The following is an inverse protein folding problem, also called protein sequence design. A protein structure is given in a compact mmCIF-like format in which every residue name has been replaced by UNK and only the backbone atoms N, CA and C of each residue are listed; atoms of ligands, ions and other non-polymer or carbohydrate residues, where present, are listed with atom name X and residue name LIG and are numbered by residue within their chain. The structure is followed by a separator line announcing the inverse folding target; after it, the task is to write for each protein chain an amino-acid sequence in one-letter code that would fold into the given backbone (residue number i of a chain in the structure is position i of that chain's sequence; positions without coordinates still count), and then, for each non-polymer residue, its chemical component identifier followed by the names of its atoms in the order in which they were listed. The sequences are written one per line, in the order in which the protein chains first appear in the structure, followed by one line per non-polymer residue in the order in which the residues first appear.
data_IF_810401095035
#
_entry.id   IF_810401095035
#
_cell.length_a   1.000
_cell.length_b   1.000
_cell.length_c   1.000
_cell.angle_alpha   90.00
_cell.angle_beta   90.00
_cell.angle_gamma   90.00
#
_symmetry.space_group_name_H-M   'P 1'
#
loop_
_entity.id
_entity.type
_entity.pdbx_description
1 polymer ?
#
# COMPACT_ATOMS: atom_id res chain seq x y z
N UNK A 1 44.33 24.00 22.21
CA UNK A 1 43.82 22.83 21.65
C UNK A 1 42.54 22.24 21.66
N UNK A 2 41.70 23.21 23.21
CA UNK A 2 40.73 22.52 23.47
C UNK A 2 39.14 22.45 22.40
N UNK A 3 38.78 23.07 21.91
CA UNK A 3 37.69 23.45 21.38
C UNK A 3 37.08 22.38 20.12
N UNK A 4 38.42 21.25 19.80
CA UNK A 4 38.07 20.04 19.27
C UNK A 4 37.51 18.82 19.72
N UNK A 5 37.87 18.79 21.04
CA UNK A 5 37.48 17.76 22.65
C UNK A 5 36.00 18.15 22.81
N UNK A 6 35.55 19.49 22.45
CA UNK A 6 33.83 19.74 23.26
C UNK A 6 33.06 19.35 21.95
N UNK A 7 33.41 19.70 20.69
CA UNK A 7 32.29 19.18 19.31
C UNK A 7 31.93 17.88 19.14
N UNK A 8 33.54 17.05 19.76
CA UNK A 8 33.46 15.25 19.51
C UNK A 8 32.57 14.83 20.53
N UNK A 9 32.31 15.40 22.20
CA UNK A 9 31.51 15.35 23.31
C UNK A 9 30.48 15.73 22.84
N UNK A 10 30.01 16.67 22.12
CA UNK A 10 28.80 17.18 22.05
C UNK A 10 28.25 16.54 20.85
N UNK A 11 28.67 15.69 19.64
CA UNK A 11 28.42 15.34 18.70
C UNK A 11 28.31 13.73 18.93
N UNK A 12 29.20 13.18 20.24
CA UNK A 12 28.55 11.79 20.76
C UNK A 12 27.33 12.03 21.51
N UNK A 13 26.94 13.03 22.56
CA UNK A 13 25.71 13.63 22.89
C UNK A 13 24.89 13.49 22.09
N UNK A 14 24.62 14.23 21.25
CA UNK A 14 23.59 14.60 20.05
C UNK A 14 23.34 13.06 19.65
N UNK A 15 24.40 12.03 18.80
CA UNK A 15 24.27 11.03 18.86
C UNK A 15 23.36 9.81 19.68
N UNK A 16 24.12 9.88 20.87
CA UNK A 16 23.19 9.01 21.66
C UNK A 16 21.46 9.56 22.28
N UNK A 17 21.09 10.99 21.97
CA UNK A 17 20.04 11.07 22.53
C UNK A 17 19.11 10.93 20.92
N UNK A 18 19.87 10.69 19.58
CA UNK A 18 19.12 10.21 18.92
C UNK A 18 19.37 8.53 19.04
N UNK A 19 20.01 7.76 19.27
CA UNK A 19 19.53 6.06 19.73
C UNK A 19 18.49 6.33 20.39
N UNK A 20 17.90 7.14 21.41
CA UNK A 20 17.10 7.30 22.19
C UNK A 20 15.69 6.94 21.78
N UNK A 21 15.46 7.74 20.12
CA UNK A 21 14.52 6.99 19.87
C UNK A 21 14.29 6.35 18.42
N UNK A 22 14.63 5.17 19.39
CA UNK A 22 14.61 2.86 19.08
C UNK A 22 12.89 3.32 19.33
N UNK A 23 12.00 2.70 18.33
CA UNK A 23 11.14 2.05 18.44
C UNK A 23 11.02 0.58 18.13
N UNK A 24 10.68 -0.34 18.87
CA UNK A 24 11.21 -1.88 19.06
C UNK A 24 9.83 -2.18 18.74
N UNK A 25 9.51 -3.08 18.21
CA UNK A 25 7.82 -3.44 17.52
C UNK A 25 8.13 -4.93 17.60
N UNK A 26 8.02 -5.70 18.38
CA UNK A 26 7.90 -7.18 18.39
C UNK A 26 6.34 -7.65 17.39
N UNK A 27 6.69 -9.14 17.10
CA UNK A 27 5.13 -9.99 16.59
C UNK A 27 4.41 -10.20 17.73
N UNK A 28 2.97 -9.88 17.02
CA UNK A 28 1.79 -10.58 17.91
C UNK A 28 2.53 -11.95 19.12
N UNK A 29 1.43 -12.02 20.50
CA UNK A 29 1.78 -12.78 21.16
C UNK A 29 1.51 -13.83 20.72
N UNK A 30 0.59 -14.36 19.86
CA UNK A 30 -0.04 -15.31 19.36
C UNK A 30 0.93 -16.27 18.52
N UNK A 31 2.15 -15.54 17.97
CA UNK A 31 3.02 -16.12 17.18
C UNK A 31 4.39 -16.49 17.80
N UNK A 32 4.31 -16.45 19.13
CA UNK A 32 4.81 -17.29 20.12
C UNK A 32 4.41 -18.54 20.82
N UNK A 33 2.80 -18.02 21.53
CA UNK A 33 2.04 -18.78 22.32
C UNK A 33 1.11 -19.68 21.18
N UNK A 34 1.14 -19.87 20.01
CA UNK A 34 0.62 -21.38 19.36
C UNK A 34 1.95 -22.42 19.53
N UNK A 35 3.23 -21.73 18.71
CA UNK A 35 4.04 -22.68 18.39
C UNK A 35 4.37 -23.52 19.89
N UNK A 36 4.15 -23.00 20.69
CA UNK A 36 4.44 -23.29 22.68
C UNK A 36 3.46 -24.51 22.61
N UNK A 37 2.19 -23.99 22.72
CA UNK A 37 0.94 -25.05 22.41
C UNK A 37 1.30 -26.11 21.79
N UNK A 38 1.80 -25.81 20.70
CA UNK A 38 1.79 -26.90 19.70
C UNK A 38 2.96 -27.81 19.99
N UNK A 39 3.77 -27.70 20.31
CA UNK A 39 5.00 -28.10 20.90
C UNK A 39 4.52 -29.30 22.35
N UNK A 40 3.53 -28.43 23.03
CA UNK A 40 3.03 -28.91 24.29
C UNK A 40 1.83 -30.40 23.87
N UNK A 41 1.26 -30.24 22.89
CA UNK A 41 0.54 -30.47 22.27
C UNK A 41 1.14 -32.87 21.69
N UNK A 42 1.95 -32.17 20.85
CA UNK A 42 2.69 -32.93 20.12
C UNK A 42 3.96 -33.85 21.22
N UNK A 43 3.95 -33.52 22.73
CA UNK A 43 4.34 -34.09 23.43
C UNK A 43 3.76 -34.75 24.34
N UNK A 44 2.57 -34.32 24.45
CA UNK A 44 1.61 -34.62 25.28
C UNK A 44 0.67 -36.33 25.26
N UNK A 45 0.93 -36.70 23.66
CA UNK A 45 0.92 -37.93 23.07
C UNK A 45 1.89 -39.23 23.19
N UNK A 46 2.83 -39.35 22.88
CA UNK A 46 3.93 -39.83 23.97
C UNK A 46 4.10 -39.93 24.90
N UNK A 47 3.92 -38.80 26.02
CA UNK A 47 3.69 -38.94 27.69
C UNK A 47 2.77 -39.43 28.06
N UNK A 48 1.37 -39.27 27.44
CA UNK A 48 0.36 -40.12 27.72
C UNK A 48 0.24 -41.76 27.65
N UNK A 49 0.91 -42.07 26.36
CA UNK A 49 0.56 -43.38 26.38
C UNK A 49 2.06 -44.07 27.62
N UNK A 50 2.95 -43.53 27.61
CA UNK A 50 4.05 -43.85 28.68
C UNK A 50 3.14 -43.68 30.18
N UNK A 51 2.38 -42.79 30.39
CA UNK A 51 1.55 -42.69 31.46
C UNK A 51 0.56 -43.74 31.55
N UNK A 52 0.15 -44.60 31.06
CA UNK A 52 -0.96 -45.91 30.88
C UNK A 52 -0.33 -46.72 31.24
N UNK A 53 1.36 -47.34 31.05
CA UNK A 53 1.71 -48.03 31.24
C UNK A 53 2.49 -48.25 32.82
N UNK A 54 2.20 -47.28 33.95
CA UNK A 54 1.87 -46.40 35.26
C UNK A 54 0.97 -46.37 36.09
N UNK A 55 -0.43 -46.57 35.21
CA UNK A 55 -1.79 -46.44 35.35
C UNK A 55 -2.87 -47.15 35.58
N UNK A 56 -3.06 -47.95 36.20
CA UNK A 56 -4.03 -49.29 36.21
C UNK A 56 -5.17 -48.73 36.98
N UNK A 57 -5.93 -47.56 36.79
CA UNK A 57 -6.79 -46.97 37.42
C UNK A 57 -7.73 -47.33 35.66
N UNK A 58 -9.27 -47.57 36.20
CA UNK A 58 -9.97 -48.22 34.93
C UNK A 58 -11.19 -46.63 34.98
N UNK A 59 -10.53 -45.53 34.83
CA UNK A 59 -11.02 -44.57 34.60
C UNK A 59 -11.66 -44.74 33.27
N UNK A 60 -12.44 -43.92 32.72
CA UNK A 60 -13.13 -43.36 31.07
C UNK A 60 -12.31 -42.87 30.32
N UNK A 61 -11.36 -41.94 30.86
CA UNK A 61 -9.90 -41.74 30.16
C UNK A 61 -9.25 -42.49 29.96
N UNK A 62 -8.37 -43.53 30.75
CA UNK A 62 -7.45 -44.12 30.80
C UNK A 62 -7.64 -45.40 29.47
N UNK A 63 -9.33 -45.82 29.41
CA UNK A 63 -10.12 -46.73 28.92
C UNK A 63 -10.03 -46.34 27.39
N UNK A 64 -10.10 -44.51 27.24
CA UNK A 64 -9.85 -44.24 25.61
C UNK A 64 -8.53 -44.29 25.19
N UNK A 65 -7.60 -43.89 26.12
CA UNK A 65 -6.01 -43.89 25.59
C UNK A 65 -5.76 -45.38 25.74
N UNK A 66 -6.05 -46.45 26.10
CA UNK A 66 -6.05 -47.44 25.71
C UNK A 66 -6.43 -47.97 24.53
N UNK A 67 -7.70 -47.63 23.72
CA UNK A 67 -8.50 -47.90 22.50
C UNK A 67 -7.68 -47.52 21.72
N UNK A 68 -7.43 -46.09 22.02
CA UNK A 68 -6.55 -45.26 20.73
C UNK A 68 -5.03 -46.00 20.53
N UNK A 69 -4.45 -46.58 21.51
CA UNK A 69 -2.86 -46.76 21.71
C UNK A 69 -3.29 -48.96 20.53
N UNK A 70 -4.07 -49.29 21.17
CA UNK A 70 -4.50 -50.79 20.31
C UNK A 70 -4.62 -50.15 18.82
N UNK A 71 -5.03 -49.18 18.79
CA UNK A 71 -5.68 -48.75 17.26
C UNK A 71 -4.39 -48.08 16.58
N UNK A 72 -3.46 -47.35 16.95
CA UNK A 72 -2.13 -47.16 16.79
C UNK A 72 -1.12 -48.37 16.40
N UNK A 73 -0.87 -49.14 16.90
CA UNK A 73 -0.28 -49.97 16.76
C UNK A 73 -0.90 -51.46 15.95
N UNK A 74 -1.95 -51.33 15.71
CA UNK A 74 -2.92 -51.98 14.73
C UNK A 74 -2.32 -50.85 13.17
N UNK A 75 -2.57 -49.80 13.37
CA UNK A 75 -1.82 -49.56 11.86
C UNK A 75 -0.08 -49.09 12.28
N UNK A 76 0.44 -50.09 12.79
CA UNK A 76 1.76 -50.39 12.69
C UNK A 76 2.37 -49.08 13.20
N UNK A 77 1.76 -47.90 13.96
CA UNK A 77 2.59 -46.35 14.61
C UNK A 77 3.02 -46.88 15.84
N UNK A 78 4.42 -47.32 15.95
CA UNK A 78 5.43 -47.55 17.11
C UNK A 78 5.08 -46.31 17.95
N UNK A 79 5.67 -46.17 19.41
CA UNK A 79 6.16 -45.24 20.08
C UNK A 79 7.05 -44.70 19.91
N UNK A 80 8.18 -45.42 19.16
CA UNK A 80 9.56 -44.62 18.39
C UNK A 80 9.13 -43.99 17.43
N UNK A 81 7.81 -43.74 16.51
CA UNK A 81 7.28 -43.29 15.33
C UNK A 81 6.60 -42.41 15.51
N UNK A 82 6.15 -42.39 17.02
CA UNK A 82 5.15 -41.22 17.89
C UNK A 82 6.51 -39.99 17.86
N UNK A 83 7.31 -40.50 19.04
CA UNK A 83 8.43 -39.93 19.22
C UNK A 83 9.28 -38.89 18.02
N UNK A 84 9.07 -39.55 17.05
CA UNK A 84 10.01 -38.87 16.15
C UNK A 84 9.20 -37.90 15.13
N UNK A 85 7.50 -38.28 15.13
CA UNK A 85 6.50 -37.28 14.69
C UNK A 85 6.75 -36.28 15.96
N UNK A 86 7.07 -36.10 17.05
CA UNK A 86 7.05 -34.95 18.14
C UNK A 86 8.01 -34.35 17.90
N UNK A 87 9.42 -35.33 17.93
CA UNK A 87 10.27 -34.07 17.75
C UNK A 87 10.24 -33.20 16.23
N UNK A 88 9.71 -34.19 14.84
CA UNK A 88 9.49 -33.39 13.75
C UNK A 88 8.78 -31.85 14.08
N UNK A 89 7.08 -31.75 14.72
CA UNK A 89 7.00 -31.30 14.96
C UNK A 89 7.72 -30.07 15.76
N UNK A 90 8.26 -30.42 17.06
CA UNK A 90 9.14 -29.57 17.84
C UNK A 90 9.89 -28.72 16.88
N UNK A 91 10.49 -29.07 15.80
CA UNK A 91 11.56 -28.53 14.55
C UNK A 91 10.84 -27.54 14.34
N UNK A 92 9.95 -28.29 13.29
CA UNK A 92 8.94 -27.03 12.42
C UNK A 92 8.41 -25.48 13.47
N UNK A 93 8.01 -26.57 14.49
CA UNK A 93 7.59 -24.92 15.66
C UNK A 93 8.72 -24.39 16.13
N UNK A 94 9.65 -24.79 16.38
CA UNK A 94 11.06 -23.81 16.71
C UNK A 94 11.82 -23.12 15.70
N UNK A 95 11.40 -23.71 14.30
CA UNK A 95 11.89 -22.57 13.43
C UNK A 95 10.74 -21.82 12.81
N UNK A 96 9.24 -21.77 13.62
CA UNK A 96 8.57 -20.65 13.60
C UNK A 96 8.54 -19.75 14.58
N UNK A 97 8.85 -20.29 15.96
CA UNK A 97 9.03 -19.56 17.29
C UNK A 97 10.02 -18.83 17.01
N UNK A 98 11.34 -18.94 16.09
CA UNK A 98 12.68 -18.37 15.87
C UNK A 98 12.10 -16.93 15.16
N UNK A 99 11.31 -17.35 14.37
CA UNK A 99 10.10 -16.13 13.55
C UNK A 99 9.38 -15.06 14.08
N UNK A 100 8.68 -16.10 15.14
CA UNK A 100 7.57 -15.41 16.03
C UNK A 100 8.31 -14.39 17.07
N UNK A 101 9.87 -14.75 17.16
CA UNK A 101 11.01 -13.52 18.22
C UNK A 101 11.53 -12.91 17.19
N UNK A 102 11.22 -12.56 16.13
CA UNK A 102 11.78 -11.20 15.28
C UNK A 102 10.90 -10.05 15.33
N UNK A 103 11.96 -8.93 15.78
CA UNK A 103 11.34 -7.78 16.23
C UNK A 103 11.37 -6.67 15.29
N UNK A 104 10.91 -5.59 14.59
CA UNK A 104 10.80 -4.70 13.33
C UNK A 104 11.79 -3.35 14.78
N UNK A 105 12.50 -3.01 14.33
CA UNK A 105 13.33 -2.09 14.54
C UNK A 105 13.68 -0.61 13.83
N UNK A 106 12.95 0.86 14.49
CA UNK A 106 12.98 2.11 13.33
C UNK A 106 13.48 3.00 14.45
N UNK A 107 14.26 3.62 13.44
CA UNK A 107 15.12 4.60 14.21
C UNK A 107 14.79 6.06 13.24
N UNK A 108 15.10 7.25 13.54
CA UNK A 108 15.13 8.14 12.96
C UNK A 108 16.13 8.22 11.63
N UNK A 109 16.75 7.13 11.29
CA UNK A 109 17.70 7.04 10.25
C UNK A 109 18.06 6.01 9.39
N UNK A 110 17.17 4.74 10.00
CA UNK A 110 16.85 3.33 9.54
C UNK A 110 16.32 2.71 9.75
N UNK A 111 15.59 1.65 8.78
CA UNK A 111 14.40 0.66 9.73
C UNK A 111 15.53 -1.14 9.42
N UNK A 112 14.95 -1.77 10.02
CA UNK A 112 15.81 -3.14 10.32
C UNK A 112 15.06 -4.21 11.05
N UNK A 113 15.08 -5.60 10.76
CA UNK A 113 14.55 -6.80 11.34
C UNK A 113 16.11 -7.32 12.31
N UNK A 114 15.60 -7.76 13.52
CA UNK A 114 16.45 -8.27 14.55
C UNK A 114 15.31 -9.62 15.01
N UNK A 115 16.16 -10.48 14.84
CA UNK A 115 16.03 -12.20 14.95
C UNK A 115 16.51 -12.13 16.21
N UNK A 116 16.77 -13.62 16.98
CA UNK A 116 17.10 -13.34 18.96
C UNK A 116 18.97 -13.48 18.46
N UNK A 117 19.39 -14.43 17.37
CA UNK A 117 20.65 -14.55 17.09
C UNK A 117 21.05 -13.99 15.58
N UNK A 118 20.18 -12.98 15.02
CA UNK A 118 20.32 -12.72 13.95
C UNK A 118 19.67 -10.99 13.80
N UNK A 119 21.07 -10.07 12.94
CA UNK A 119 20.20 -8.98 12.31
C UNK A 119 20.37 -8.82 11.34
N UNK A 120 19.28 -8.08 10.52
CA UNK A 120 19.26 -7.98 9.32
C UNK A 120 20.03 -6.48 9.15
N UNK A 121 20.66 -6.34 7.67
CA UNK A 121 21.59 -4.92 7.59
C UNK A 121 20.48 -4.00 7.74
N UNK A 122 21.31 -3.13 8.07
CA UNK A 122 19.88 -1.24 7.94
C UNK A 122 19.88 -1.68 6.54
N UNK A 123 18.66 -1.20 6.56
CA UNK A 123 17.74 0.39 5.05
C UNK A 123 17.96 1.63 6.00
N UNK A 124 18.74 2.16 5.63
CA UNK A 124 18.99 3.69 6.05
C UNK A 124 18.29 4.50 5.13
N UNK A 125 16.93 5.61 5.95
CA UNK A 125 16.35 6.57 4.81
C UNK A 125 16.79 7.17 3.90
N UNK A 126 17.70 7.26 4.13
CA UNK A 126 18.39 8.69 2.87
C UNK A 126 19.15 7.17 2.10
N UNK A 127 18.97 5.93 2.18
CA UNK A 127 19.24 4.84 1.33
C UNK A 127 18.13 4.31 0.41
N UNK A 128 17.17 4.45 1.22
CA UNK A 128 15.64 4.15 0.22
C UNK A 128 15.55 4.73 -0.61
N UNK A 129 15.00 4.13 -2.07
CA UNK A 129 14.32 4.62 -3.07
C UNK A 129 13.48 4.28 -3.76
N UNK A 130 12.69 3.49 -2.91
CA UNK A 130 11.26 3.48 -3.15
C UNK A 130 10.24 3.14 -2.00
N UNK A 131 9.30 3.92 -2.04
CA UNK A 131 8.12 3.31 -0.68
C UNK A 131 7.18 3.37 -1.75
N UNK A 132 6.32 1.83 -1.77
CA UNK A 132 5.22 1.03 -2.13
C UNK A 132 3.99 0.90 -0.51
N UNK A 133 3.08 1.43 -0.63
CA UNK A 133 2.20 1.66 0.24
C UNK A 133 0.63 0.99 -0.46
N UNK A 134 0.48 -0.49 -0.15
CA UNK A 134 -0.79 -1.63 -0.99
C UNK A 134 -1.91 -1.17 -0.09
N UNK A 135 -3.08 -0.81 0.05
CA UNK A 135 -3.94 -1.31 0.80
C UNK A 135 -4.72 -2.11 -0.43
N UNK A 136 -5.05 -3.10 0.71
CA UNK A 136 -5.53 -4.60 0.18
C UNK A 136 -6.67 -4.94 0.48
N UNK A 137 -7.56 -4.47 -0.12
CA UNK A 137 -9.17 -4.58 0.28
C UNK A 137 -9.59 -6.20 -0.29
N UNK A 138 -10.13 -6.60 -0.13
CA UNK A 138 -10.69 -7.89 0.34
C UNK A 138 -11.61 -8.15 0.43
N UNK A 139 -12.62 -8.69 -0.93
CA UNK A 139 -14.04 -8.73 -0.60
C UNK A 139 -15.27 -9.21 0.36
N UNK A 140 -14.65 -10.12 1.19
CA UNK A 140 -14.98 -10.49 2.59
C UNK A 140 -14.20 -10.34 3.72
N UNK A 141 -13.24 -9.03 3.38
CA UNK A 141 -12.50 -8.54 4.45
C UNK A 141 -12.85 -6.96 4.88
N UNK A 142 -13.92 -6.72 5.62
CA UNK A 142 -14.96 -5.71 6.62
C UNK A 142 -13.91 -4.19 6.69
N UNK A 143 -14.28 -3.18 6.70
CA UNK A 143 -13.65 -1.79 6.69
C UNK A 143 -12.37 -1.80 7.75
N UNK A 144 -12.39 -2.82 8.72
CA UNK A 144 -11.41 -2.90 9.74
C UNK A 144 -10.83 -4.10 9.94
N UNK A 145 -10.39 -5.12 9.00
CA UNK A 145 -9.77 -6.11 8.86
C UNK A 145 -9.09 -5.78 7.77
N UNK A 146 -8.87 -4.70 6.76
CA UNK A 146 -7.87 -4.45 5.18
C UNK A 146 -6.44 -4.71 5.89
N UNK A 147 -6.07 -5.16 4.97
CA UNK A 147 -4.99 -5.73 4.82
C UNK A 147 -3.94 -4.40 3.82
N UNK A 148 -3.15 -4.05 5.27
CA UNK A 148 -2.24 -2.75 4.61
C UNK A 148 -0.97 -3.89 4.55
N UNK A 149 0.13 -3.15 3.43
CA UNK A 149 1.59 -3.60 3.20
C UNK A 149 2.35 -1.86 2.96
N UNK A 150 3.82 -2.18 3.78
CA UNK A 150 4.72 -1.22 3.67
C UNK A 150 6.02 -1.88 2.88
N UNK A 151 6.25 -1.70 1.20
CA UNK A 151 7.33 -2.32 1.02
C UNK A 151 8.21 -1.01 0.91
N UNK A 152 9.48 -1.25 1.06
CA UNK A 152 10.29 0.00 1.29
C UNK A 152 11.89 -1.15 0.79
N UNK A 153 12.33 -0.42 -0.22
CA UNK A 153 12.76 -0.70 -1.27
C UNK A 153 14.47 0.29 -1.28
N UNK A 154 15.62 -0.48 -1.29
CA UNK A 154 16.70 0.43 -1.13
C UNK A 154 17.59 0.98 -2.38
N UNK A 155 18.40 1.84 -2.41
CA UNK A 155 18.72 2.42 -3.63
C UNK A 155 19.56 0.80 -3.92
N UNK A 156 19.33 0.14 -5.56
CA UNK A 156 20.22 -1.07 -5.66
C UNK A 156 21.99 -0.60 -6.13
N UNK A 157 22.30 -1.61 -5.29
CA UNK A 157 24.20 -1.39 -5.27
C UNK A 157 24.50 -1.96 -7.16
N UNK A 158 25.42 -1.21 -7.76
CA UNK A 158 25.47 -1.32 -8.97
C UNK A 158 25.92 -3.05 -9.16
N UNK A 159 26.91 -3.69 -7.97
CA UNK A 159 27.46 -5.06 -8.22
C UNK A 159 26.47 -5.63 -8.06
N UNK A 160 24.89 -5.22 -7.66
CA UNK A 160 23.82 -6.62 -6.91
C UNK A 160 23.14 -6.75 -8.20
N UNK A 161 22.97 -7.45 -8.52
CA UNK A 161 21.36 -7.66 -8.94
C UNK A 161 20.14 -7.62 -8.05
N UNK A 162 19.97 -7.97 -6.90
CA UNK A 162 19.26 -8.03 -6.22
C UNK A 162 19.04 -6.44 -5.59
N UNK A 163 17.65 -6.49 -5.45
CA UNK A 163 17.71 -4.78 -4.91
C UNK A 163 17.18 -5.28 -2.98
N UNK A 164 17.46 -4.85 -2.45
CA UNK A 164 17.18 -5.05 -0.71
C UNK A 164 16.08 -4.41 -0.55
N UNK A 165 14.87 -5.33 -0.09
CA UNK A 165 13.83 -4.55 0.59
C UNK A 165 13.39 -4.87 1.93
N UNK A 166 12.70 -4.38 2.84
CA UNK A 166 11.97 -4.76 3.74
C UNK A 166 10.40 -4.57 3.68
N UNK A 167 9.29 -5.72 3.33
CA UNK A 167 7.97 -5.86 3.71
C UNK A 167 7.88 -5.78 5.23
N UNK A 168 6.34 -4.73 5.34
CA UNK A 168 5.91 -4.95 6.54
C UNK A 168 4.14 -4.70 6.17
N UNK A 169 3.46 -5.52 6.96
CA UNK A 169 1.93 -5.70 6.75
C UNK A 169 1.55 -4.95 8.31
N UNK A 170 0.30 -4.48 8.47
CA UNK A 170 -0.38 -4.52 9.73
C UNK A 170 -0.72 -5.83 10.94
N UNK A 171 -0.99 -6.95 10.07
CA UNK A 171 -1.18 -8.21 10.52
C UNK A 171 -0.14 -8.72 11.16
N UNK A 172 1.49 -8.16 11.05
CA UNK A 172 2.57 -8.44 11.31
C UNK A 172 3.24 -7.96 12.60
N UNK A 173 3.24 -6.11 12.45
CA UNK A 173 3.88 -5.67 13.23
C UNK A 173 2.75 -4.51 13.71
N UNK A 174 2.11 -4.67 14.89
CA UNK A 174 1.55 -3.35 15.37
C UNK A 174 2.10 -1.51 15.48
N UNK A 175 3.54 -1.85 14.97
CA UNK A 175 4.39 -0.53 14.47
C UNK A 175 4.24 -0.45 13.20
N UNK A 176 2.74 -0.75 12.31
CA UNK A 176 3.26 -0.17 10.91
C UNK A 176 3.05 1.26 10.80
N UNK A 177 1.97 1.48 11.68
CA UNK A 177 1.19 2.81 11.49
C UNK A 177 2.75 3.98 12.03
N UNK A 178 4.05 3.15 12.81
CA UNK A 178 4.50 4.40 13.05
C UNK A 178 6.06 4.34 11.98
N UNK A 179 6.04 2.57 10.89
CA UNK A 179 6.71 2.96 9.90
C UNK A 179 6.13 3.48 8.85
N UNK A 180 4.78 3.51 8.64
CA UNK A 180 4.21 3.96 7.81
C UNK A 180 4.25 5.75 8.02
N UNK A 181 4.24 6.29 9.13
CA UNK A 181 4.05 7.90 8.69
C UNK A 181 6.02 8.44 9.02
N UNK A 182 7.17 7.29 9.53
CA UNK A 182 8.09 7.51 9.41
C UNK A 182 8.79 7.70 7.42
N UNK A 183 8.55 6.72 7.19
CA UNK A 183 8.29 6.37 5.33
C UNK A 183 7.71 7.53 5.14
N UNK A 184 6.75 7.98 5.42
CA UNK A 184 6.19 9.65 4.53
C UNK A 184 6.78 10.62 4.85
N UNK A 185 7.24 11.08 5.79
CA UNK A 185 7.80 11.89 6.77
C UNK A 185 9.18 11.90 6.46
N UNK A 186 10.12 10.98 6.32
CA UNK A 186 11.66 10.90 6.18
C UNK A 186 11.71 10.40 4.60
N UNK A 187 11.49 9.18 4.37
CA UNK A 187 11.58 8.52 3.07
C UNK A 187 11.44 9.62 2.01
N UNK A 188 10.54 9.79 1.98
CA UNK A 188 9.55 10.15 0.55
C UNK A 188 10.13 11.73 0.39
N UNK A 189 10.68 13.04 1.18
CA UNK A 189 11.14 13.98 1.28
C UNK A 189 12.31 13.16 0.89
N UNK A 190 13.25 12.57 1.13
CA UNK A 190 14.33 11.76 0.43
C UNK A 190 14.89 11.67 -1.00
N UNK A 191 13.64 10.85 -1.24
CA UNK A 191 13.89 10.43 -2.40
C UNK A 191 12.97 11.26 -3.22
N UNK A 192 12.30 12.37 -2.89
CA UNK A 192 12.02 13.69 -3.80
C UNK A 192 13.49 14.83 -3.93
N UNK A 193 13.97 14.63 -2.96
CA UNK A 193 15.23 15.45 -2.69
C UNK A 193 16.31 15.00 -3.98
N UNK A 194 16.98 13.67 -3.84
CA UNK A 194 17.31 13.01 -4.88
C UNK A 194 17.14 12.93 -6.25
N UNK A 195 15.86 12.83 -6.25
CA UNK A 195 15.33 12.72 -7.69
C UNK A 195 15.28 13.98 -8.07
N UNK A 196 15.15 15.20 -7.14
CA UNK A 196 15.17 16.53 -7.94
C UNK A 196 17.08 17.05 -8.39
N UNK A 197 17.28 16.75 -7.45
CA UNK A 197 19.23 16.99 -7.50
C UNK A 197 19.31 16.17 -8.92
N UNK A 198 18.97 15.06 -9.22
CA UNK A 198 19.02 14.26 -10.53
C UNK A 198 18.42 14.91 -11.85
N UNK A 199 17.09 16.02 -11.63
CA UNK A 199 16.73 16.78 -12.54
C UNK A 199 17.03 18.03 -12.78
N UNK A 200 17.86 18.79 -11.84
CA UNK A 200 18.61 19.62 -11.59
C UNK A 200 20.34 19.51 -12.25
N UNK A 201 20.46 18.45 -12.30
CA UNK A 201 21.85 17.95 -12.73
C UNK A 201 22.19 17.31 -14.29
N UNK A 202 20.66 16.69 -14.68
CA UNK A 202 21.09 15.94 -15.88
C UNK A 202 20.42 16.86 -16.88
N UNK A 203 19.36 17.48 -16.14
CA UNK A 203 18.68 18.67 -17.09
C UNK A 203 17.24 18.08 -18.00
N UNK A 204 17.54 16.95 -17.16
CA UNK A 204 16.01 15.77 -17.87
C UNK A 204 15.22 16.14 -16.79
N UNK A 205 13.54 15.66 -17.57
CA UNK A 205 12.14 14.79 -16.78
C UNK A 205 12.36 13.92 -15.98
N UNK A 206 12.27 13.79 -14.76
CA UNK A 206 12.00 12.70 -13.81
C UNK A 206 10.42 11.77 -13.91
N UNK A 207 11.08 10.75 -14.40
CA UNK A 207 9.95 9.90 -14.47
C UNK A 207 9.79 9.00 -13.34
N UNK A 208 8.30 9.15 -13.80
CA UNK A 208 7.70 8.10 -12.01
C UNK A 208 6.51 6.88 -13.05
N UNK A 209 7.38 5.61 -13.33
CA UNK A 209 6.61 4.67 -14.31
C UNK A 209 5.51 3.93 -13.42
N UNK A 210 4.51 3.60 -14.45
CA UNK A 210 3.26 2.23 -13.28
C UNK A 210 4.01 1.12 -13.22
N UNK A 211 4.91 0.63 -13.89
CA UNK A 211 5.26 -0.61 -13.68
C UNK A 211 7.07 -0.93 -13.38
N UNK A 212 7.17 -1.90 -12.77
CA UNK A 212 9.02 -1.98 -12.65
C UNK A 212 9.57 -1.86 -13.41
N UNK A 213 11.10 -1.34 -13.58
CA UNK A 213 12.36 -1.13 -14.20
C UNK A 213 12.58 -2.17 -15.61
N UNK A 214 12.04 -3.33 -14.90
CA UNK A 214 12.28 -4.98 -15.77
C UNK A 214 10.50 -4.73 -16.52
N UNK A 215 10.12 -4.29 -16.76
CA UNK A 215 8.72 -4.15 -17.11
C UNK A 215 9.00 -4.34 -18.76
N UNK A 216 9.80 -3.65 -19.27
CA UNK A 216 10.84 -3.51 -20.74
C UNK A 216 11.00 -4.94 -20.93
N UNK A 217 12.13 -5.44 -20.22
CA UNK A 217 12.86 -6.42 -20.15
C UNK A 217 11.49 -8.09 -20.47
N UNK A 218 10.73 -7.65 -19.45
CA UNK A 218 9.56 -8.71 -19.24
C UNK A 218 8.75 -9.16 -20.20
N UNK A 219 8.13 -7.58 -20.94
CA UNK A 219 7.54 -7.80 -22.14
C UNK A 219 8.29 -8.04 -23.56
N UNK A 220 9.80 -7.80 -23.70
CA UNK A 220 10.39 -8.40 -24.24
C UNK A 220 10.63 -9.92 -23.88
N UNK A 221 10.57 -10.76 -22.81
CA UNK A 221 10.52 -11.92 -22.69
C UNK A 221 8.77 -12.53 -23.15
N UNK A 222 7.59 -11.94 -22.92
CA UNK A 222 6.44 -12.15 -23.55
C UNK A 222 6.31 -12.38 -24.86
N UNK A 223 6.85 -11.59 -25.73
CA UNK A 223 7.25 -11.17 -27.30
C UNK A 223 7.91 -12.35 -27.60
N UNK A 224 9.15 -12.59 -27.18
CA UNK A 224 10.00 -13.34 -27.89
C UNK A 224 9.27 -15.42 -27.31
N UNK A 225 8.56 -15.42 -26.33
CA UNK A 225 7.83 -16.35 -25.39
C UNK A 225 6.78 -16.66 -26.70
N UNK A 226 6.11 -15.54 -27.43
CA UNK A 226 4.84 -15.35 -28.35
C UNK A 226 5.50 -15.94 -29.47
N UNK A 227 6.46 -15.52 -30.09
CA UNK A 227 7.02 -15.79 -31.09
C UNK A 227 7.78 -17.50 -31.22
N UNK A 228 8.30 -18.19 -30.18
CA UNK A 228 8.66 -19.06 -29.79
C UNK A 228 7.65 -20.12 -30.06
N UNK A 229 6.46 -19.64 -29.28
CA UNK A 229 5.07 -20.48 -29.22
C UNK A 229 4.52 -20.62 -30.79
N UNK A 230 4.47 -19.42 -32.10
CA UNK A 230 4.19 -19.49 -32.99
C UNK A 230 5.06 -20.60 -33.85
N UNK A 231 6.42 -20.12 -33.15
CA UNK A 231 7.32 -21.04 -34.27
C UNK A 231 7.24 -22.18 -34.23
N UNK A 232 7.03 -23.06 -32.86
CA UNK A 232 6.86 -24.13 -32.76
C UNK A 232 5.48 -24.41 -33.58
N UNK A 233 4.16 -23.72 -33.54
CA UNK A 233 3.16 -23.98 -33.93
C UNK A 233 3.00 -24.38 -35.75
N UNK A 234 3.60 -23.37 -36.59
CA UNK A 234 4.31 -23.46 -37.34
C UNK A 234 4.88 -25.12 -37.88
N UNK A 235 6.09 -25.08 -37.28
CA UNK A 235 6.83 -26.11 -37.34
C UNK A 235 6.26 -27.58 -37.39
N UNK A 236 5.38 -28.10 -38.40
CA UNK A 236 5.19 -29.16 -38.18
C UNK A 236 5.51 -30.28 -38.03
N UNK A 237 6.72 -30.71 -38.49
CA UNK A 237 7.62 -32.18 -37.86
C UNK A 237 7.93 -31.73 -36.27
N UNK A 238 7.83 -30.98 -35.55
CA UNK A 238 8.08 -31.12 -34.59
C UNK A 238 7.34 -31.93 -33.48
N UNK A 239 6.21 -32.11 -33.92
CA UNK A 239 5.09 -32.78 -33.40
C UNK A 239 4.83 -34.19 -33.53
N UNK A 240 4.94 -34.73 -33.25
CA UNK A 240 5.24 -37.00 -33.29
C UNK A 240 3.17 -36.46 -33.09
N UNK A 241 2.96 -37.96 -33.28
CA UNK A 241 1.23 -37.83 -32.85
C UNK A 241 0.55 -37.80 -32.03
N UNK A 242 1.03 -38.18 -31.20
CA UNK A 242 0.74 -38.37 -29.78
C UNK A 242 0.84 -37.31 -29.30
N UNK A 243 1.34 -36.11 -29.24
CA UNK A 243 0.91 -34.52 -28.66
C UNK A 243 0.83 -33.83 -30.07
N UNK A 244 0.06 -34.40 -30.99
CA UNK A 244 0.27 -33.51 -32.22
C UNK A 244 -1.31 -32.67 -31.58
N UNK A 245 -2.21 -33.52 -30.89
CA UNK A 245 -3.50 -32.56 -29.91
C UNK A 245 -3.00 -31.09 -29.50
N UNK A 246 -2.15 -31.13 -28.89
CA UNK A 246 -1.65 -29.97 -27.97
C UNK A 246 -1.39 -28.83 -29.35
N UNK A 247 -0.71 -28.84 -30.67
CA UNK A 247 -0.43 -28.10 -31.08
C UNK A 247 -1.46 -26.85 -31.03
N UNK A 248 -2.95 -26.72 -31.10
CA UNK A 248 -3.59 -25.67 -31.01
C UNK A 248 -3.17 -25.17 -29.32
N UNK A 249 -3.07 -25.67 -28.36
CA UNK A 249 -2.97 -24.70 -27.48
C UNK A 249 -1.15 -23.59 -27.80
N UNK A 250 -0.39 -24.49 -28.83
CA UNK A 250 1.07 -23.24 -28.81
C UNK A 250 0.35 -22.56 -29.66
N UNK A 251 -0.69 -22.53 -30.09
CA UNK A 251 -1.08 -20.84 -31.22
C UNK A 251 -2.09 -20.30 -30.80
N UNK A 252 -2.37 -20.74 -29.15
CA UNK A 252 -3.53 -19.91 -28.00
C UNK A 252 -2.48 -19.34 -27.45
N UNK A 253 -1.49 -20.03 -26.56
CA UNK A 253 -0.06 -19.53 -26.36
C UNK A 253 0.62 -18.48 -26.90
N UNK A 254 0.82 -18.36 -27.72
CA UNK A 254 1.18 -17.11 -29.02
C UNK A 254 0.56 -16.19 -28.82
N UNK A 255 -1.04 -16.43 -29.08
CA UNK A 255 -1.42 -15.07 -29.33
C UNK A 255 -1.79 -14.66 -27.85
N UNK A 256 -1.83 -15.72 -26.73
CA UNK A 256 -2.25 -14.62 -25.48
C UNK A 256 -0.66 -14.14 -24.84
N UNK A 257 0.45 -14.49 -24.81
CA UNK A 257 1.96 -13.94 -24.86
C UNK A 257 1.99 -12.96 -25.68
N UNK A 258 1.63 -12.96 -26.96
CA UNK A 258 1.63 -11.22 -27.93
C UNK A 258 0.29 -10.41 -27.15
N UNK A 259 -1.03 -10.92 -26.93
CA UNK A 259 -1.79 -10.02 -26.20
C UNK A 259 -0.73 -9.03 -25.47
N UNK A 260 -0.53 -10.24 -23.99
CA UNK A 260 0.10 -9.66 -22.62
C UNK A 260 1.04 -8.69 -23.00
N UNK A 261 1.98 -8.49 -23.96
CA UNK A 261 2.88 -7.96 -24.60
C UNK A 261 2.46 -6.45 -24.99
N UNK A 262 2.00 -6.58 -26.08
CA UNK A 262 0.97 -5.46 -26.37
C UNK A 262 0.14 -4.96 -25.71
N UNK A 263 -0.34 -5.75 -24.62
CA UNK A 263 -1.12 -4.54 -22.98
C UNK A 263 -0.02 -4.06 -22.56
N UNK A 264 1.18 -4.49 -22.40
CA UNK A 264 1.90 -3.84 -21.75
C UNK A 264 2.69 -2.87 -22.12
N UNK A 265 3.16 -3.10 -23.50
CA UNK A 265 3.42 -2.01 -24.26
C UNK A 265 2.59 -0.47 -24.15
N UNK A 266 0.85 -0.92 -23.84
CA UNK A 266 0.37 0.26 -23.38
C UNK A 266 0.26 1.32 -22.63
N UNK A 267 1.38 0.67 -21.70
CA UNK A 267 1.24 1.49 -20.18
C UNK A 267 1.30 2.97 -20.45
N UNK A 268 1.35 3.64 -19.23
CA UNK A 268 1.27 4.82 -19.49
C UNK A 268 2.97 5.42 -18.28
N UNK A 269 3.47 6.66 -18.37
CA UNK A 269 4.38 7.38 -17.68
C UNK A 269 4.29 8.41 -17.25
N UNK A 270 4.37 9.11 -16.45
CA UNK A 270 4.24 10.39 -15.66
C UNK A 270 5.59 11.01 -15.73
N UNK A 271 6.17 12.00 -16.40
CA UNK A 271 7.49 12.65 -16.13
C UNK A 271 7.24 13.99 -15.32
N UNK A 272 7.92 14.79 -14.73
CA UNK A 272 8.00 15.88 -13.83
C UNK A 272 8.97 16.93 -14.15
N UNK A 273 8.87 17.93 -14.20
CA UNK A 273 10.04 18.80 -14.28
C UNK A 273 9.99 20.06 -13.77
N UNK A 274 10.75 21.12 -13.70
CA UNK A 274 10.19 22.93 -13.27
C UNK A 274 9.26 23.69 -14.36
N UNK A 275 8.93 22.89 -15.01
CA UNK A 275 8.17 24.25 -15.94
C UNK A 275 6.87 23.01 -16.27
N UNK A 276 6.71 21.72 -16.40
CA UNK A 276 5.68 20.97 -17.11
C UNK A 276 5.61 19.87 -16.09
N UNK A 277 4.23 19.26 -16.34
CA UNK A 277 3.97 17.78 -15.77
C UNK A 277 3.75 17.07 -17.50
N UNK A 278 4.79 15.85 -17.63
CA UNK A 278 4.93 15.26 -19.02
C UNK A 278 3.65 13.60 -18.77
N UNK A 279 2.89 13.68 -19.69
CA UNK A 279 1.89 12.59 -19.67
C UNK A 279 3.03 11.59 -21.27
N UNK A 280 3.21 10.60 -20.99
CA UNK A 280 3.73 10.00 -21.84
C UNK A 280 3.28 8.14 -22.08
N UNK A 281 3.52 7.86 -22.96
CA UNK A 281 3.10 6.18 -23.67
C UNK A 281 4.53 6.05 -24.13
N UNK A 282 5.28 4.71 -23.62
CA UNK A 282 6.54 4.26 -24.13
C UNK A 282 7.71 5.17 -24.45
N UNK A 283 7.56 6.24 -23.12
CA UNK A 283 8.40 6.74 -23.10
C UNK A 283 8.33 8.30 -24.12
N UNK A 284 7.66 8.49 -25.06
CA UNK A 284 6.77 9.36 -26.00
C UNK A 284 5.76 10.13 -25.35
N UNK A 285 5.96 11.93 -25.33
CA UNK A 285 5.25 12.68 -24.82
C UNK A 285 4.13 13.03 -25.55
N UNK A 286 2.97 12.46 -25.24
CA UNK A 286 1.65 12.66 -25.51
C UNK A 286 1.17 13.81 -24.78
N UNK A 287 1.10 14.51 -23.84
CA UNK A 287 1.20 16.08 -23.84
C UNK A 287 2.01 16.57 -22.33
N UNK A 288 2.26 17.56 -22.96
CA UNK A 288 3.02 18.71 -22.01
C UNK A 288 1.36 19.55 -21.09
N UNK A 289 2.34 19.87 -19.64
CA UNK A 289 0.83 20.62 -18.47
C UNK A 289 1.41 21.61 -18.30
N UNK A 290 1.63 22.76 -18.10
CA UNK A 290 2.22 23.51 -16.82
C UNK A 290 2.10 23.71 -15.89
N UNK A 291 2.97 23.64 -14.66
CA UNK A 291 2.81 23.24 -13.49
C UNK A 291 1.77 24.21 -13.17
N UNK A 292 1.49 25.52 -13.22
CA UNK A 292 0.49 26.27 -12.83
C UNK A 292 -0.84 26.19 -13.48
N UNK A 293 -0.89 25.32 -14.66
CA UNK A 293 -2.39 25.28 -15.41
C UNK A 293 -3.00 23.84 -14.18
N UNK A 294 -1.54 23.12 -13.36
CA UNK A 294 -2.97 21.93 -12.28
C UNK A 294 -3.46 22.67 -11.27
N UNK A 295 -4.54 22.90 -11.07
CA UNK A 295 -5.51 23.00 -10.05
C UNK A 295 -5.53 22.07 -9.13
N UNK A 296 -5.28 20.67 -8.98
CA UNK A 296 -5.21 19.66 -8.14
C UNK A 296 -4.68 18.02 -8.70
N UNK A 297 -4.43 17.73 -7.37
CA UNK A 297 -3.53 16.26 -7.80
C UNK A 297 -3.60 15.46 -6.47
N UNK A 298 -4.56 14.68 -7.01
CA UNK A 298 -5.08 13.62 -5.63
C UNK A 298 -5.42 12.46 -6.18
N UNK A 299 -5.75 11.47 -4.79
CA UNK A 299 -6.13 10.18 -4.90
C UNK A 299 -7.52 10.13 -4.58
N UNK A 300 -8.71 9.54 -5.82
CA UNK A 300 -10.10 9.57 -5.41
C UNK A 300 -10.65 8.02 -6.15
N UNK A 301 -11.28 7.68 -4.94
CA UNK A 301 -11.80 6.17 -5.59
C UNK A 301 -10.78 5.05 -6.04
N UNK A 302 -9.51 5.06 -5.73
CA UNK A 302 -8.49 4.16 -5.60
C UNK A 302 -7.67 5.02 -6.43
N UNK A 303 -8.14 5.83 -8.14
CA UNK A 303 -7.47 6.47 -8.92
C UNK A 303 -6.68 7.94 -8.82
N UNK A 304 -5.67 7.85 -9.26
CA UNK A 304 -4.86 8.76 -9.54
C UNK A 304 -5.65 9.69 -10.08
N UNK A 305 -5.80 11.07 -9.77
CA UNK A 305 -6.87 12.60 -10.81
C UNK A 305 -6.18 13.49 -10.67
N UNK A 306 -5.19 14.09 -11.84
CA UNK A 306 -4.76 15.46 -12.05
C UNK A 306 -5.39 16.27 -12.68
N UNK A 307 -6.10 17.09 -12.01
CA UNK A 307 -7.13 18.32 -12.95
C UNK A 307 -6.59 19.49 -13.31
N UNK A 308 -6.66 20.12 -14.38
CA UNK A 308 -6.01 21.17 -15.07
C UNK A 308 -6.93 22.09 -15.73
N UNK A 309 -6.59 23.57 -16.22
CA UNK A 309 -7.09 24.05 -16.64
C UNK A 309 -6.09 24.86 -17.99
N UNK A 310 -6.53 24.40 -19.28
CA UNK A 310 -5.96 23.95 -20.37
C UNK A 310 -6.32 25.40 -21.58
N UNK A 311 -7.17 26.43 -20.86
CA UNK A 311 -6.90 27.70 -21.59
C UNK A 311 -7.66 28.48 -20.36
N UNK A 312 -7.37 29.91 -20.80
CA UNK A 312 -7.80 30.93 -19.53
C UNK A 312 -8.96 30.83 -19.64
N UNK A 313 -9.47 31.12 -18.71
CA UNK A 313 -11.22 31.10 -18.93
C UNK A 313 -11.88 29.83 -18.72
N UNK A 314 -11.34 28.51 -18.78
CA UNK A 314 -11.98 27.31 -18.95
C UNK A 314 -12.07 26.39 -17.93
N UNK A 315 -13.65 25.93 -17.48
CA UNK A 315 -13.36 24.78 -15.97
C UNK A 315 -12.58 24.00 -15.98
N UNK A 316 -11.83 23.96 -14.90
CA UNK A 316 -10.87 22.59 -15.01
C UNK A 316 -11.16 21.07 -14.85
N UNK A 317 -10.33 20.22 -15.93
CA UNK A 317 -10.86 19.26 -16.68
C UNK A 317 -9.81 18.23 -16.37
N UNK A 318 -10.48 16.95 -16.16
CA UNK A 318 -9.18 15.40 -15.75
C UNK A 318 -8.04 15.78 -16.55
N UNK A 319 -7.24 15.77 -16.45
CA UNK A 319 -5.70 15.61 -17.69
C UNK A 319 -5.60 14.43 -17.32
N UNK A 320 -5.35 13.45 -16.15
CA UNK A 320 -4.80 12.45 -16.49
C UNK A 320 -5.46 11.88 -15.30
N UNK A 321 -6.17 10.45 -15.68
CA UNK A 321 -6.62 9.39 -14.21
C UNK A 321 -6.06 8.19 -14.80
N UNK A 322 -5.78 7.24 -13.82
CA UNK A 322 -5.27 5.74 -13.77
C UNK A 322 -5.96 5.22 -12.53
N UNK A 323 -6.45 4.15 -12.84
CA UNK A 323 -6.55 3.05 -11.16
C UNK A 323 -5.31 2.47 -11.12
N UNK A 324 -4.85 2.09 -11.78
CA UNK A 324 -3.05 1.31 -11.19
C UNK A 324 -2.62 2.15 -10.44
N UNK A 325 -1.84 1.22 -9.31
CA UNK A 325 -0.32 2.11 -8.70
C UNK A 325 1.03 2.42 -9.53
N UNK A 326 0.68 3.46 -9.50
CA UNK A 326 2.71 4.45 -9.79
C UNK A 326 3.32 3.92 -8.69
N UNK A 327 4.68 3.38 -9.57
CA UNK A 327 5.41 3.44 -8.34
C UNK A 327 6.38 4.96 -7.93
N UNK A 328 6.39 5.21 -6.58
CA UNK A 328 6.99 6.02 -5.74
C UNK A 328 5.36 7.14 -6.09
N UNK A 329 4.08 7.12 -6.26
CA UNK A 329 3.17 7.97 -6.82
C UNK A 329 3.33 9.00 -5.41
N UNK A 330 3.19 8.91 -4.58
CA UNK A 330 3.64 9.75 -3.31
C UNK A 330 4.76 10.58 -3.33
N UNK A 331 6.63 10.76 -3.86
CA UNK A 331 6.91 11.25 -4.13
C UNK A 331 6.93 12.03 -5.41
N UNK A 332 6.02 11.57 -5.99
CA UNK A 332 5.69 12.53 -7.42
C UNK A 332 4.63 13.47 -7.31
N UNK A 333 3.87 12.87 -6.55
CA UNK A 333 2.88 13.94 -5.44
C UNK A 333 3.41 14.48 -4.91
N UNK A 334 4.48 14.66 -4.13
CA UNK A 334 5.13 15.74 -2.69
C UNK A 334 6.01 16.88 -4.33
N UNK A 335 6.91 15.91 -5.10
CA UNK A 335 7.55 16.54 -6.03
C UNK A 335 6.49 18.23 -6.53
N UNK A 336 5.73 17.56 -7.03
CA UNK A 336 4.74 18.18 -7.84
C UNK A 336 4.14 19.40 -6.97
N UNK A 337 3.84 19.27 -5.81
CA UNK A 337 3.38 19.96 -4.93
C UNK A 337 4.56 21.15 -4.45
N UNK A 338 5.65 21.05 -4.17
CA UNK A 338 7.47 21.53 -4.17
C UNK A 338 7.44 21.97 -5.29
N UNK A 339 7.53 21.81 -6.47
CA UNK A 339 7.65 23.10 -7.45
C UNK A 339 6.48 23.78 -8.05
N UNK A 340 5.42 23.40 -7.12
CA UNK A 340 4.37 24.74 -7.40
C UNK A 340 4.14 25.60 -6.32
N UNK A 341 4.62 25.21 -5.08
CA UNK A 341 5.23 26.07 -3.79
C UNK A 341 5.98 26.72 -4.13
N UNK A 342 7.20 26.29 -4.39
CA UNK A 342 8.33 27.64 -4.57
C UNK A 342 7.94 28.32 -6.46
N UNK A 343 7.17 27.68 -7.59
CA UNK A 343 6.71 28.72 -8.47
C UNK A 343 5.90 29.79 -8.03
N UNK A 344 5.01 29.60 -7.37
CA UNK A 344 3.96 30.53 -6.17
C UNK A 344 5.15 32.13 -5.40
N UNK A 345 6.08 31.25 -4.94
CA UNK A 345 6.80 31.83 -4.72
C UNK A 345 7.79 32.61 -5.33
N UNK A 346 8.43 32.03 -6.45
CA UNK A 346 9.09 32.81 -7.72
C UNK A 346 8.16 33.98 -8.03
N UNK A 347 6.73 33.99 -8.34
CA UNK A 347 5.98 34.84 -8.67
C UNK A 347 5.61 35.69 -7.61
N UNK A 348 5.02 35.71 -6.37
CA UNK A 348 4.80 36.85 -5.68
C UNK A 348 6.31 37.44 -5.19
N UNK A 349 7.42 37.37 -5.55
CA UNK A 349 8.68 37.71 -5.52
C UNK A 349 9.73 38.41 -6.63
N UNK A 350 8.65 38.28 -7.69
CA UNK A 350 8.44 39.21 -8.81
C UNK A 350 8.09 40.74 -8.52
N UNK A 351 8.95 41.59 -8.61
CA UNK A 351 8.82 43.19 -8.03
C UNK A 351 7.01 43.16 -9.00
N UNK A 352 6.14 43.40 -8.89
CA UNK A 352 5.29 44.68 -9.15
C UNK A 352 5.61 46.08 -10.39
N UNK A 353 6.23 44.94 -12.02
CA UNK A 353 6.28 46.45 -12.65
C UNK A 353 5.58 47.29 -12.58
N UNK A 354 5.11 48.36 -11.89
CA UNK A 354 4.41 50.04 -11.95
C UNK A 354 4.61 50.08 -13.42
N UNK A 355 3.46 49.76 -14.22
CA UNK A 355 3.59 50.65 -15.32
C UNK A 355 3.84 51.96 -15.71
N UNK A 356 5.44 52.38 -16.35
CA UNK A 356 5.40 54.07 -16.51
C UNK A 356 5.24 54.86 -17.67
N UNK A 357 4.17 54.60 -17.33
CA UNK A 357 2.65 55.42 -18.19
C UNK A 357 1.92 56.13 -17.85
N UNK A 358 1.53 57.52 -17.78
CA UNK A 358 1.09 57.96 -16.83
C UNK A 358 -0.32 58.44 -17.50
N UNK A 359 -1.21 58.25 -16.11
CA UNK A 359 -2.53 59.20 -15.98
C UNK A 359 -2.70 59.48 -14.85
N UNK A 360 -2.89 60.71 -14.54
CA UNK A 360 -2.41 62.15 -14.04
C UNK A 360 -3.40 61.59 -12.60
N UNK A 361 -2.78 61.41 -11.74
CA UNK A 361 -2.91 61.52 -10.15
C UNK A 361 -3.84 62.75 -9.73
N UNK A 362 -5.56 63.10 -10.10
CA UNK A 362 -5.79 63.87 -9.77
C UNK A 362 -6.02 64.04 -8.47
N UNK A 363 -5.75 65.20 -7.96
CA UNK A 363 -5.55 65.08 -6.09
C UNK A 363 -7.18 65.19 -6.00
N UNK A 364 -7.43 64.70 -4.89
CA UNK A 364 -9.13 64.28 -4.06
C UNK A 364 -8.83 65.35 -3.23
N UNK A 365 -9.81 66.40 -3.13
CA UNK A 365 -9.58 67.70 -2.20
C UNK A 365 -9.89 66.83 -0.92
N UNK A 366 -9.22 67.68 0.13
CA UNK A 366 -9.77 67.08 1.63
C UNK A 366 -11.17 67.17 2.30
N UNK A 367 -12.06 66.21 2.36
CA UNK A 367 -13.13 66.69 3.15
C UNK A 367 -13.06 66.72 4.15
N UNK A 368 -13.71 68.07 4.60
CA UNK A 368 -13.41 68.36 6.13
C UNK A 368 -14.10 67.89 7.30
N UNK A 369 -13.63 67.82 8.30
CA UNK A 369 -14.26 67.34 9.93
C UNK A 369 -15.39 68.39 10.13
N UNK A 370 -17.16 67.86 10.09
CA UNK A 370 -17.59 68.83 10.68
C UNK A 370 -18.56 67.92 10.42
N UNK A 371 -19.28 66.62 11.21
CA UNK A 371 -19.93 66.53 12.33
C UNK A 371 -19.23 65.09 13.53
N UNK A 372 -19.86 65.86 14.60
CA UNK A 372 -19.53 64.70 15.65
C UNK A 372 -20.59 64.26 16.58
N UNK A 373 -20.71 63.15 17.60
CA UNK A 373 -21.77 62.64 18.25
C UNK A 373 -22.97 61.97 17.62
N UNK A 374 -23.51 60.94 18.25
CA UNK A 374 -23.36 60.07 19.40
C UNK A 374 -23.49 58.95 19.59
N UNK A 375 -22.95 57.74 19.78
CA UNK A 375 -23.40 56.47 20.03
C UNK A 375 -24.16 56.08 20.81
N UNK A 376 -25.15 54.95 20.83
CA UNK A 376 -26.06 54.47 22.11
C UNK A 376 -25.40 52.65 22.30
N UNK A 377 -25.18 52.54 23.28
CA UNK A 377 -24.79 51.13 24.11
C UNK A 377 -25.09 49.85 23.51
N UNK A 378 -24.01 48.80 24.54
CA UNK A 378 -24.37 47.71 23.89
C UNK A 378 -25.56 46.97 24.87
N UNK A 379 -26.06 45.57 24.30
CA UNK A 379 -26.93 44.80 25.07
C UNK A 379 -26.89 43.59 24.79
N UNK A 380 -27.45 42.15 25.34
CA UNK A 380 -26.69 41.31 26.38
C UNK A 380 -26.64 40.18 25.84
N UNK A 381 -25.87 38.75 26.42
CA UNK A 381 -26.05 37.54 26.67
C UNK A 381 -27.11 36.75 27.60
N UNK A 382 -27.06 35.56 27.49
CA UNK A 382 -27.74 34.52 28.56
C UNK A 382 -29.12 35.00 27.86
N UNK A 383 -29.98 33.90 28.28
CA UNK A 383 -29.67 32.92 28.80
C UNK A 383 -30.53 31.28 27.80
N UNK A 384 -30.81 30.34 28.71
CA UNK A 384 -31.40 29.33 27.82
C UNK A 384 -32.90 28.91 28.32
N UNK A 385 -33.72 28.34 27.79
CA UNK A 385 -34.72 27.38 28.62
C UNK A 385 -35.70 26.58 27.33
N UNK A 386 -35.73 25.26 28.22
CA UNK A 386 -36.86 24.72 27.98
C UNK A 386 -37.64 24.33 26.74
N UNK A 387 -37.86 22.97 26.17
CA UNK A 387 -38.47 22.08 25.59
C UNK A 387 -39.86 21.34 25.86
N UNK A 388 -40.67 21.38 25.52
CA UNK A 388 -41.16 19.60 24.93
C UNK A 388 -41.64 19.87 23.26
N UNK A 389 -42.23 18.58 22.76
CA UNK A 389 -42.46 17.71 21.72
C UNK A 389 -43.73 17.22 22.34
N UNK A 390 -45.53 17.88 20.96
CA UNK A 390 -45.86 16.39 20.70
C UNK A 390 -45.89 16.57 19.20
N UNK A 391 -46.64 15.88 18.42
CA UNK A 391 -46.57 14.60 17.62
C UNK A 391 -47.48 14.22 17.20
N UNK A 392 -47.96 13.38 15.82
CA UNK A 392 -48.52 12.92 14.74
C UNK A 392 -48.84 13.96 13.71
N UNK A 393 -49.57 13.94 12.84
CA UNK A 393 -49.99 13.25 12.04
C UNK A 393 -49.51 12.98 10.00
N UNK A 394 -49.26 12.05 9.46
CA UNK A 394 -49.31 12.41 7.76
C UNK A 394 -51.01 12.24 7.15
N UNK A 395 -50.83 11.36 5.89
CA UNK A 395 -50.65 12.42 4.53
C UNK A 395 -52.12 12.23 3.64
N UNK A 396 -51.75 13.27 2.78
CA UNK A 396 -52.21 12.96 0.92
C UNK A 396 -51.64 13.55 0.07
N UNK A 397 -51.38 12.46 -0.56
CA UNK A 397 -52.11 12.48 -2.32
C UNK A 397 -52.23 13.62 -3.39
N UNK A 398 -52.02 13.82 -4.67
CA UNK A 398 -52.49 12.85 -5.72
C UNK A 398 -51.55 13.07 -7.09
N UNK A 399 -51.79 12.29 -8.16
CA UNK A 399 -50.49 11.98 -9.47
C UNK A 399 -50.35 11.29 -10.13
N UNK A 400 -51.46 10.45 -10.70
CA UNK A 400 -51.37 9.62 -12.05
C UNK A 400 -51.40 10.57 -13.03
N UNK A 401 -50.70 9.62 -14.13
CA UNK A 401 -50.28 8.14 -15.02
C UNK A 401 -49.68 8.45 -15.99
N UNK A 402 -48.44 7.54 -17.05
CA UNK A 402 -48.27 6.29 -17.36
C UNK A 402 -49.19 6.58 -18.60
N UNK A 403 -48.62 5.41 -19.56
CA UNK A 403 -47.34 4.24 -19.72
C UNK A 403 -46.42 5.09 -20.74
N UNK A 404 -45.54 4.51 -21.51
CA UNK A 404 -45.06 2.81 -21.74
C UNK A 404 -44.08 2.87 -21.68
N UNK A 405 -43.15 1.96 -21.81
CA UNK A 405 -43.12 0.44 -21.77
C UNK A 405 -42.20 -0.44 -21.36
N UNK A 406 -42.01 -1.71 -21.89
CA UNK A 406 -40.89 -2.51 -21.47
C UNK A 406 -40.64 -3.65 -23.25
N UNK A 407 -40.20 -4.66 -23.28
CA UNK A 407 -39.59 -5.70 -22.11
C UNK A 407 -37.40 -5.57 -22.15
N UNK A 408 -37.16 -6.49 -21.36
CA UNK A 408 -37.03 -6.83 -20.40
C UNK A 408 -35.94 -7.60 -19.86
N UNK A 409 -35.62 -7.84 -18.34
CA UNK A 409 -34.44 -8.38 -18.07
C UNK A 409 -34.84 -9.47 -17.10
N UNK A 410 -33.55 -10.50 -16.67
CA UNK A 410 -33.69 -11.82 -16.79
C UNK A 410 -32.69 -12.00 -15.21
N UNK A 411 -33.07 -11.65 -14.13
CA UNK A 411 -32.02 -12.25 -13.03
C UNK A 411 -32.17 -13.52 -12.65
N UNK A 412 -31.20 -14.70 -12.56
CA UNK A 412 -31.47 -15.73 -11.92
C UNK A 412 -31.08 -16.03 -10.38
N UNK A 413 -31.77 -16.82 -9.49
CA UNK A 413 -31.24 -17.17 -8.63
C UNK A 413 -30.91 -16.50 -7.46
N UNK A 414 -32.27 -16.67 -6.72
CA UNK A 414 -32.43 -16.42 -5.56
C UNK A 414 -33.23 -17.53 -4.27
N UNK A 415 -32.05 -18.44 -3.80
CA UNK A 415 -33.01 -20.00 -3.49
C UNK A 415 -33.67 -19.82 -2.41
N UNK A 416 -34.43 -20.86 -2.56
CA UNK A 416 -35.60 -20.57 -1.17
C UNK A 416 -35.12 -20.93 0.27
N UNK A 417 -35.81 -20.67 1.10
CA UNK A 417 -35.58 -20.91 2.48
C UNK A 417 -36.46 -21.79 2.60
N UNK A 418 -35.81 -22.75 3.60
CA UNK A 418 -36.40 -24.04 4.02
C UNK A 418 -37.34 -23.99 5.25
N UNK A 419 -38.85 -24.46 5.04
CA UNK A 419 -39.83 -24.72 5.92
C UNK A 419 -39.64 -25.83 6.90
N UNK A 420 -39.80 -25.54 8.27
CA UNK A 420 -40.24 -26.17 9.29
C UNK A 420 -41.05 -27.76 9.15
N UNK A 421 -41.13 -28.60 10.28
CA UNK A 421 -42.14 -29.00 10.74
C UNK A 421 -42.28 -30.15 9.84
N UNK A 422 -42.19 -31.89 10.26
CA UNK A 422 -42.96 -32.69 10.73
C UNK A 422 -42.33 -33.58 11.86
N UNK A 423 -42.79 -34.18 12.50
CA UNK A 423 -43.04 -35.05 13.49
C UNK A 423 -43.43 -36.67 12.98
N UNK A 424 -42.93 -37.64 13.50
CA UNK A 424 -43.64 -38.75 13.43
C UNK A 424 -42.74 -40.08 12.82
N UNK A 425 -42.07 -40.92 13.51
CA UNK A 425 -41.97 -41.83 13.66
C UNK A 425 -40.72 -42.20 14.76
#
# INVERSE_FOLDING_TARGET
MGRRRSSRKMQRAARRRRERLRYVFPKPAWRKIVPILFIGFAWSLPFAFRLLDLVESKNLVTHFLRMADEWLHAHGVTEARLKLGAWLVTGIMAVWLYWGLEKLIITPSAIYRRYPFWHTPPIKWRDVDEVAIEHIERLFEGRFTMKKVLDIYSVRPWWLPWRRHIRITNRQYDGYHHAERVAVRVAIPAIARRKRKMMDQDRRPVFFPEVEPYAGRTTLLYFLAGLGALAMWLARGIWPPEIAVLRPLALVAAVLLELIAVARLAYRQIGLDHKYLYIMRRSLVRKRIPLEAITSAMVQDNSLRIKAVMKKGAKPRVVFRASQFFRNRAVMLFMLRRLKEEREAERDALPIVAIPGGLASRPVPPTPLSKRMAPPAPAPAEAEESAPVPVVSAPEQSGEVIPESGPGEVEPGKPPAPQPDALGQ
#
